data_IF_180527072487
#
_entry.id   IF_180527072487
#
_cell.length_a   1.000
_cell.length_b   1.000
_cell.length_c   1.000
_cell.angle_alpha   90.00
_cell.angle_beta   90.00
_cell.angle_gamma   90.00
#
_symmetry.space_group_name_H-M   'P 1'
#
loop_
_entity.id
_entity.type
_entity.pdbx_description
1 polymer ?
#
# COMPACT_ATOMS: atom_id res chain seq x y z
N UNK A 1 27.82 -9.19 28.43
CA UNK A 1 27.12 -8.68 27.33
C UNK A 1 25.58 -9.14 27.38
N UNK A 2 24.84 -7.96 27.88
CA UNK A 2 23.49 -8.01 28.40
C UNK A 2 22.89 -8.12 26.67
N UNK A 3 22.20 -9.07 26.09
CA UNK A 3 21.65 -8.57 24.72
C UNK A 3 20.32 -8.05 25.51
N UNK A 4 20.11 -6.97 25.21
CA UNK A 4 18.67 -6.21 25.23
C UNK A 4 18.17 -7.01 24.02
N UNK A 5 17.31 -7.72 24.59
CA UNK A 5 16.17 -7.62 23.22
C UNK A 5 15.33 -6.19 23.00
N UNK A 6 15.43 -5.82 22.07
CA UNK A 6 14.49 -4.67 21.48
C UNK A 6 13.21 -4.98 21.84
N UNK A 7 12.19 -3.80 22.26
CA UNK A 7 10.93 -4.65 22.23
C UNK A 7 10.24 -4.30 20.99
N UNK A 8 10.21 -4.73 20.14
CA UNK A 8 9.49 -5.04 19.20
C UNK A 8 8.27 -4.27 19.30
N UNK A 9 7.92 -2.86 19.51
CA UNK A 9 6.37 -2.30 19.50
C UNK A 9 6.20 -2.00 18.10
N UNK A 10 5.46 -3.51 17.76
CA UNK A 10 4.29 -3.70 17.23
C UNK A 10 3.55 -2.48 16.87
N UNK A 11 3.75 -1.45 15.46
CA UNK A 11 2.80 -0.73 15.18
C UNK A 11 1.27 -1.20 15.51
N UNK A 12 0.45 -1.02 16.13
CA UNK A 12 -1.08 -0.65 15.89
C UNK A 12 -1.44 -0.09 14.52
N UNK A 13 -2.41 -1.19 13.36
CA UNK A 13 -1.87 -1.00 12.22
C UNK A 13 -3.44 -0.86 11.99
N UNK A 14 -4.07 0.91 12.44
CA UNK A 14 -5.34 1.18 12.31
C UNK A 14 -5.46 0.79 10.69
N UNK A 15 -6.54 -0.08 10.43
CA UNK A 15 -7.63 -0.23 9.26
C UNK A 15 -8.29 0.58 8.90
N UNK A 16 -8.53 1.59 9.83
CA UNK A 16 -9.75 3.19 9.48
C UNK A 16 -8.92 3.53 8.37
N UNK A 17 -9.61 4.32 7.41
CA UNK A 17 -9.64 5.03 6.03
C UNK A 17 -8.69 6.43 6.45
N UNK A 18 -6.62 5.95 6.65
CA UNK A 18 -5.89 6.86 6.68
C UNK A 18 -6.10 7.44 5.37
N UNK A 19 -6.06 8.84 5.23
CA UNK A 19 -6.29 10.16 4.03
C UNK A 19 -4.85 9.83 3.37
N UNK A 20 -4.42 8.73 3.03
CA UNK A 20 -3.23 8.67 2.65
C UNK A 20 -3.59 7.68 1.31
N UNK A 21 -2.64 7.70 0.03
CA UNK A 21 -3.30 7.67 -1.19
C UNK A 21 -2.80 5.98 -1.55
N UNK A 22 -2.22 5.14 -0.56
CA UNK A 22 -2.21 3.66 -0.08
C UNK A 22 -2.94 3.40 1.19
N UNK A 23 -4.03 3.03 1.14
CA UNK A 23 -4.87 2.21 2.02
C UNK A 23 -4.82 1.13 2.35
N UNK A 24 -5.17 0.06 3.33
CA UNK A 24 -5.01 -1.14 2.94
C UNK A 24 -5.28 -1.64 1.90
N UNK A 25 -6.48 -1.63 2.04
CA UNK A 25 -7.72 -1.70 0.99
C UNK A 25 -7.03 -1.40 -1.12
N UNK A 26 -6.80 -0.70 -1.36
CA UNK A 26 -6.10 0.19 -2.19
C UNK A 26 -5.32 -0.94 -2.34
N UNK A 27 -3.76 -1.00 -1.32
CA UNK A 27 -2.66 -2.01 -1.44
C UNK A 27 -3.23 -4.11 -2.03
N UNK A 28 -4.68 -4.23 -1.12
CA UNK A 28 -4.92 -5.17 -1.43
C UNK A 28 -5.08 -5.37 -2.83
N UNK A 29 -6.03 -4.46 -3.05
CA UNK A 29 -6.23 -4.44 -4.90
C UNK A 29 -5.21 -4.60 -5.72
N UNK A 30 -3.89 -3.55 -5.95
CA UNK A 30 -2.90 -3.55 -6.42
C UNK A 30 -1.88 -4.83 -6.46
N UNK A 31 -2.42 -5.38 -5.18
CA UNK A 31 -1.17 -6.62 -5.19
C UNK A 31 -1.83 -7.87 -5.72
N UNK A 32 -3.42 -8.10 -5.56
CA UNK A 32 -3.93 -8.85 -6.49
C UNK A 32 -4.01 -9.07 -7.89
N UNK A 33 -2.80 -8.20 -8.44
CA UNK A 33 -2.80 -7.84 -9.57
C UNK A 33 -1.11 -8.14 -10.23
N UNK A 34 -0.60 -9.53 -10.39
CA UNK A 34 0.89 -9.62 -10.68
C UNK A 34 2.04 -8.62 -11.48
N UNK A 35 1.32 -8.10 -12.51
CA UNK A 35 1.91 -6.87 -13.40
C UNK A 35 1.89 -5.56 -12.04
N UNK A 36 0.67 -5.17 -11.59
CA UNK A 36 1.10 -4.02 -10.91
C UNK A 36 1.48 -4.00 -8.98
N UNK A 37 1.42 -5.00 -8.70
CA UNK A 37 2.27 -5.55 -7.76
C UNK A 37 3.43 -5.59 -7.63
N UNK A 38 4.14 -6.38 -8.70
CA UNK A 38 5.62 -5.84 -9.26
C UNK A 38 6.08 -4.63 -9.14
N UNK A 39 5.22 -3.58 -10.05
CA UNK A 39 5.55 -2.38 -9.94
C UNK A 39 5.50 -1.43 -8.63
N UNK A 40 4.32 -1.97 -7.61
CA UNK A 40 4.32 -1.61 -6.26
C UNK A 40 5.56 -1.90 -5.19
N UNK A 41 6.10 -3.12 -5.87
CA UNK A 41 7.11 -4.07 -5.11
C UNK A 41 8.40 -2.92 -5.59
N UNK A 42 9.01 -2.82 -6.37
CA UNK A 42 9.71 -1.54 -7.39
C UNK A 42 9.94 -0.29 -6.78
N UNK A 43 9.08 0.19 -7.14
CA UNK A 43 8.49 1.64 -6.30
C UNK A 43 8.87 1.97 -4.48
N UNK A 44 8.07 0.67 -4.26
CA UNK A 44 8.91 0.37 -2.32
C UNK A 44 10.51 0.45 -2.44
N UNK A 45 11.01 -0.49 -3.56
CA UNK A 45 12.49 -0.80 -3.46
C UNK A 45 13.25 0.73 -3.85
N UNK A 46 12.74 1.03 -4.73
CA UNK A 46 13.45 2.78 -4.95
C UNK A 46 13.11 3.46 -3.89
N UNK A 47 12.40 3.71 -3.27
CA UNK A 47 12.10 4.27 -2.10
C UNK A 47 12.83 4.27 -0.84
N UNK A 48 13.18 2.92 -0.77
CA UNK A 48 14.06 2.92 -0.57
C UNK A 48 15.80 2.99 -0.19
N UNK A 49 15.83 3.22 -1.33
CA UNK A 49 17.08 3.61 -1.92
C UNK A 49 17.28 5.33 -2.53
N UNK A 50 16.17 5.62 -1.48
CA UNK A 50 15.89 7.34 -1.71
C UNK A 50 15.56 8.28 -3.15
N UNK A 51 15.42 7.15 -3.56
CA UNK A 51 14.76 7.45 -5.22
C UNK A 51 13.52 8.00 -5.02
N UNK A 52 12.71 8.80 -6.06
CA UNK A 52 11.46 9.16 -6.37
C UNK A 52 11.17 8.52 -7.33
N UNK A 53 10.24 7.61 -7.27
CA UNK A 53 9.26 6.43 -7.99
C UNK A 53 7.73 7.11 -8.16
N UNK A 54 7.54 7.03 -9.37
CA UNK A 54 5.69 7.20 -9.50
C UNK A 54 5.35 6.18 -10.24
N UNK A 55 4.21 5.13 -9.42
CA UNK A 55 3.67 4.14 -10.03
C UNK A 55 2.42 4.63 -10.92
N UNK A 56 2.72 3.98 -12.14
CA UNK A 56 1.39 4.16 -13.15
C UNK A 56 0.91 2.45 -13.22
N UNK A 57 -0.39 2.65 -12.33
CA UNK A 57 -1.37 1.19 -11.86
C UNK A 57 -2.18 1.32 -13.92
N UNK A 58 -1.88 0.13 -14.02
CA UNK A 58 -3.06 -0.59 -14.84
C UNK A 58 -4.91 0.17 -15.10
N UNK A 59 -5.58 0.81 -15.78
CA UNK A 59 -6.80 0.68 -15.73
C UNK A 59 -7.85 -0.19 -15.22
N UNK A 60 -7.77 -1.26 -15.13
CA UNK A 60 -8.21 -2.33 -14.57
C UNK A 60 -7.87 -2.29 -12.80
N UNK A 61 -6.90 -2.40 -12.82
CA UNK A 61 -6.88 -2.09 -11.25
C UNK A 61 -7.20 -0.69 -10.82
N UNK A 62 -7.06 0.44 -11.67
CA UNK A 62 -7.48 2.02 -10.99
C UNK A 62 -9.00 1.94 -11.22
N UNK A 63 -9.89 0.85 -12.14
CA UNK A 63 -11.56 1.14 -11.76
C UNK A 63 -12.11 0.53 -10.88
N UNK A 64 -10.94 -0.94 -10.47
CA UNK A 64 -11.63 -1.66 -9.32
C UNK A 64 -11.40 -0.61 -7.96
N UNK A 65 -10.24 0.01 -7.79
CA UNK A 65 -9.95 1.11 -6.66
C UNK A 65 -10.91 2.05 -6.74
N UNK A 66 -11.36 2.91 -8.23
CA UNK A 66 -12.12 3.84 -7.74
C UNK A 66 -13.52 3.00 -7.34
N UNK A 67 -14.04 1.66 -7.93
CA UNK A 67 -15.79 1.29 -7.40
C UNK A 67 -15.24 0.55 -6.02
N UNK A 68 -14.30 0.67 -5.72
CA UNK A 68 -14.37 0.86 -4.23
C UNK A 68 -14.74 1.30 -3.38
N UNK A 69 -13.49 3.02 -3.73
CA UNK A 69 -14.05 4.37 -2.79
C UNK A 69 -15.51 4.87 -3.45
N UNK A 70 -16.37 4.52 -4.40
CA UNK A 70 -17.37 5.17 -4.52
C UNK A 70 -18.40 3.95 -3.12
N UNK A 71 -18.06 2.75 -2.98
CA UNK A 71 -19.37 2.32 -2.03
C UNK A 71 -18.91 2.21 -0.97
N UNK A 72 -17.47 2.79 -0.37
CA UNK A 72 -16.98 3.73 0.76
C UNK A 72 -17.80 4.90 1.04
N UNK A 73 -18.27 5.77 -0.25
CA UNK A 73 -19.20 6.91 -0.06
C UNK A 73 -20.56 6.70 -0.23
N UNK A 74 -21.40 5.71 -0.08
CA UNK A 74 -22.57 5.06 0.13
C UNK A 74 -23.06 4.44 0.78
N UNK A 75 -21.37 3.97 1.71
CA UNK A 75 -21.85 3.37 3.46
C UNK A 75 -22.08 4.38 4.59
#
# INVERSE_FOLDING_TARGET
MSNKKEQIDKRNISFWNTDSPLTSRRVSIILNSPKDSKKLADAVRALRHNEHSTIKLSKETKNRIDAEAEKLKSA
#
